data_IF_999488803315
#
_entry.id   IF_999488803315
#
_cell.length_a   1.000
_cell.length_b   1.000
_cell.length_c   1.000
_cell.angle_alpha   90.00
_cell.angle_beta   90.00
_cell.angle_gamma   90.00
#
_symmetry.space_group_name_H-M   'P 1'
#
loop_
_entity.id
_entity.type
_entity.pdbx_description
1 polymer ?
#
# COMPACT_ATOMS: atom_id res chain seq x y z
N UNK A 1 -2.93 3.01 18.13
CA UNK A 1 -2.78 2.65 19.60
C UNK A 1 -1.67 1.79 20.01
N UNK A 2 -0.74 1.64 20.75
CA UNK A 2 0.41 1.06 20.56
C UNK A 2 -0.59 -0.07 21.72
N UNK A 3 -0.34 -1.92 21.62
CA UNK A 3 -1.57 -2.44 22.45
C UNK A 3 -0.24 -2.88 23.31
N UNK A 4 1.27 -2.87 23.60
CA UNK A 4 1.64 -3.20 24.32
C UNK A 4 1.98 -2.38 25.40
N UNK A 5 1.62 -1.25 25.44
CA UNK A 5 0.96 -0.08 26.38
C UNK A 5 0.27 -0.40 27.34
N UNK A 6 -1.07 -0.81 26.44
CA UNK A 6 -2.04 -0.47 27.37
C UNK A 6 -2.26 -2.39 27.84
N UNK A 7 -1.97 -3.27 27.45
CA UNK A 7 -2.03 -4.69 27.87
C UNK A 7 -1.37 -5.32 28.95
N UNK A 8 0.23 -4.24 29.49
CA UNK A 8 1.09 -5.11 29.90
C UNK A 8 1.77 -3.91 31.02
N UNK A 9 1.22 -2.41 30.59
CA UNK A 9 1.17 -1.25 31.75
C UNK A 9 3.02 -1.19 31.68
N UNK A 10 3.69 -1.74 30.59
CA UNK A 10 4.82 -1.09 30.70
C UNK A 10 5.38 -0.49 29.90
N UNK A 11 6.49 0.77 29.57
CA UNK A 11 6.94 1.04 28.90
C UNK A 11 7.42 0.11 27.37
N UNK A 12 7.22 0.60 26.37
CA UNK A 12 7.82 0.07 25.03
C UNK A 12 9.49 -0.50 25.07
N UNK A 13 9.88 0.38 25.64
CA UNK A 13 11.83 -0.03 25.82
C UNK A 13 11.94 -1.19 26.83
N UNK A 14 11.07 -0.95 27.95
CA UNK A 14 11.36 -1.87 29.15
C UNK A 14 10.52 -3.17 28.27
N UNK A 15 9.56 -3.20 27.79
CA UNK A 15 8.76 -4.69 27.19
C UNK A 15 9.95 -5.27 25.96
N UNK A 16 10.68 -4.66 25.02
CA UNK A 16 11.35 -4.71 24.06
C UNK A 16 12.59 -5.38 24.70
N UNK A 17 13.05 -4.58 25.72
CA UNK A 17 14.62 -5.49 26.46
C UNK A 17 14.16 -6.27 27.27
N UNK A 18 12.97 -6.88 28.05
CA UNK A 18 12.68 -7.91 28.17
C UNK A 18 12.38 -9.21 27.22
N UNK A 19 12.28 -8.90 26.30
CA UNK A 19 12.33 -9.60 24.97
C UNK A 19 13.15 -9.93 23.94
N UNK A 20 13.85 -9.48 24.21
CA UNK A 20 15.38 -10.08 23.90
C UNK A 20 14.73 -8.83 22.54
N UNK A 21 14.05 -7.92 22.10
CA UNK A 21 13.48 -7.53 20.73
C UNK A 21 14.20 -5.80 20.74
N UNK A 22 14.61 -5.72 19.04
CA UNK A 22 14.93 -4.41 19.02
C UNK A 22 13.86 -3.17 18.91
N UNK A 23 14.00 -2.18 19.33
CA UNK A 23 13.17 -1.04 19.73
C UNK A 23 12.86 -0.77 18.18
N UNK A 24 13.48 -0.58 17.46
CA UNK A 24 13.63 -0.09 16.43
C UNK A 24 12.50 -0.75 15.10
N UNK A 25 12.77 -2.42 15.38
CA UNK A 25 12.10 -3.32 14.75
C UNK A 25 10.78 -3.46 15.22
N UNK A 26 10.06 -2.56 16.88
CA UNK A 26 9.15 -2.71 16.89
C UNK A 26 8.31 -1.35 16.38
N UNK A 27 9.07 -0.01 16.83
CA UNK A 27 8.78 1.24 15.74
C UNK A 27 8.79 1.08 13.91
N UNK A 28 9.24 -0.20 13.56
CA UNK A 28 9.11 -0.01 11.96
C UNK A 28 7.60 -0.88 11.54
N UNK A 29 6.86 0.59 10.93
CA UNK A 29 6.18 0.68 10.29
C UNK A 29 6.22 1.29 8.84
N UNK A 30 5.89 -0.48 8.18
CA UNK A 30 5.71 -0.70 6.96
C UNK A 30 5.04 0.52 6.24
N UNK A 31 5.41 1.81 5.98
CA UNK A 31 5.30 2.60 5.28
C UNK A 31 5.22 2.61 3.82
N UNK A 32 4.03 1.75 3.29
CA UNK A 32 3.90 1.78 1.65
C UNK A 32 3.89 3.81 1.32
N UNK A 33 4.79 4.28 0.31
CA UNK A 33 4.42 5.47 0.44
C UNK A 33 3.09 5.76 -0.58
N UNK A 34 2.28 6.17 -0.10
CA UNK A 34 0.67 6.76 -0.52
C UNK A 34 0.37 5.91 -1.97
N UNK A 35 -0.47 4.82 -2.12
CA UNK A 35 -1.13 4.38 -2.72
C UNK A 35 -2.36 5.39 -3.56
N UNK A 36 -2.74 5.78 -2.30
CA UNK A 36 -3.92 6.72 -2.86
C UNK A 36 -4.09 7.70 -3.97
N UNK A 37 -3.73 8.80 -4.73
CA UNK A 37 -3.04 8.94 -5.74
C UNK A 37 -3.05 8.05 -7.02
N UNK A 38 -2.34 7.22 -6.76
CA UNK A 38 -2.04 6.26 -7.86
C UNK A 38 -3.57 5.66 -8.31
N UNK A 39 -4.19 4.39 -7.00
CA UNK A 39 -5.67 3.80 -7.15
C UNK A 39 -6.60 4.79 -7.29
N UNK A 40 -6.81 6.09 -7.16
CA UNK A 40 -7.83 6.85 -7.71
C UNK A 40 -7.43 7.46 -8.88
N UNK A 41 -6.44 7.34 -9.51
CA UNK A 41 -6.30 7.44 -10.98
C UNK A 41 -6.60 6.53 -11.64
N UNK A 42 -6.16 5.19 -11.35
CA UNK A 42 -6.82 4.02 -11.98
C UNK A 42 -8.41 3.48 -12.11
N UNK A 43 -8.58 3.99 -10.48
CA UNK A 43 -9.98 4.01 -10.65
C UNK A 43 -10.50 5.10 -11.49
N UNK A 44 -10.62 6.07 -11.80
CA UNK A 44 -10.74 6.82 -12.80
C UNK A 44 -10.69 6.76 -14.45
N UNK A 45 -9.48 6.40 -14.80
CA UNK A 45 -9.46 5.52 -15.73
C UNK A 45 -10.27 4.25 -16.15
N UNK A 46 -10.88 3.54 -15.06
CA UNK A 46 -11.58 2.48 -15.56
C UNK A 46 -13.10 3.56 -15.42
N UNK A 47 -13.81 4.14 -14.70
CA UNK A 47 -14.78 4.73 -14.72
C UNK A 47 -14.99 5.16 -16.22
N UNK A 48 -14.15 5.57 -16.74
CA UNK A 48 -14.39 6.86 -17.58
C UNK A 48 -13.79 6.01 -19.18
N UNK A 49 -13.15 3.97 -19.05
CA UNK A 49 -13.06 3.31 -20.07
C UNK A 49 -13.38 2.15 -19.49
N UNK A 50 -14.71 1.36 -18.76
CA UNK A 50 -14.92 0.53 -18.67
C UNK A 50 -14.23 -1.07 -19.17
N UNK A 51 -14.21 -0.79 -20.25
CA UNK A 51 -13.55 -1.98 -20.85
C UNK A 51 -11.50 -1.89 -20.94
N UNK A 52 -11.26 -1.59 -20.53
CA UNK A 52 -9.57 -1.33 -20.39
C UNK A 52 -9.17 -2.09 -19.17
N UNK A 53 -8.40 -2.99 -19.26
CA UNK A 53 -8.03 -4.41 -18.84
C UNK A 53 -6.72 -3.51 -18.15
N UNK A 54 -6.10 -4.40 -16.66
CA UNK A 54 -5.06 -3.39 -16.68
C UNK A 54 -3.52 -3.16 -17.48
N UNK A 55 -3.32 -3.70 -18.48
CA UNK A 55 -2.34 -3.79 -19.16
C UNK A 55 -2.68 -2.13 -20.45
N UNK A 56 -4.36 -1.62 -20.44
CA UNK A 56 -3.86 -0.89 -20.97
C UNK A 56 -4.28 0.79 -20.15
N UNK A 57 -4.58 0.34 -19.06
CA UNK A 57 -4.23 1.33 -18.03
C UNK A 57 -2.96 2.01 -17.31
N UNK A 58 -2.11 0.62 -17.71
CA UNK A 58 -0.67 0.91 -17.38
C UNK A 58 -0.32 1.84 -18.42
N UNK A 59 -0.20 1.42 -19.82
CA UNK A 59 0.36 2.40 -20.96
C UNK A 59 -0.59 4.09 -20.86
N UNK A 60 -1.79 4.13 -20.48
CA UNK A 60 -2.22 5.72 -19.80
C UNK A 60 -1.26 6.02 -19.25
N UNK A 61 -0.88 4.88 -17.81
CA UNK A 61 -0.22 5.99 -16.40
C UNK A 61 0.95 6.14 -17.06
N UNK A 62 1.73 5.66 -18.11
CA UNK A 62 3.09 6.02 -18.76
C UNK A 62 2.94 7.16 -19.69
N UNK A 63 2.02 7.50 -20.21
CA UNK A 63 1.36 8.50 -21.02
C UNK A 63 1.47 9.58 -20.20
N UNK A 64 0.94 9.64 -19.19
CA UNK A 64 0.89 10.83 -17.93
C UNK A 64 1.98 11.31 -17.33
N UNK A 65 3.17 10.32 -17.69
CA UNK A 65 4.27 10.85 -17.01
C UNK A 65 4.78 9.80 -16.03
N UNK A 66 3.50 9.11 -15.01
CA UNK A 66 4.34 7.96 -14.07
C UNK A 66 4.86 6.99 -14.41
N UNK A 67 6.48 7.26 -14.16
CA UNK A 67 7.43 5.79 -14.02
C UNK A 67 6.60 4.62 -12.83
N UNK A 68 5.43 3.91 -13.57
CA UNK A 68 5.38 3.11 -12.51
C UNK A 68 5.73 1.77 -13.24
N UNK A 69 6.31 0.81 -12.53
CA UNK A 69 6.59 -0.72 -12.65
C UNK A 69 5.02 -1.21 -13.03
N UNK A 70 5.39 -2.01 -14.28
CA UNK A 70 4.08 -2.77 -14.25
C UNK A 70 3.24 -3.45 -13.45
N UNK A 71 4.01 -4.20 -12.75
CA UNK A 71 4.03 -5.16 -11.42
C UNK A 71 3.04 -4.86 -10.55
N UNK A 72 3.93 -3.31 -10.27
CA UNK A 72 2.91 -2.02 -9.16
C UNK A 72 1.63 -1.92 -9.61
N UNK A 73 1.43 -1.38 -10.83
CA UNK A 73 -0.28 -1.25 -11.52
C UNK A 73 -0.85 -2.72 -11.23
N UNK A 74 -0.47 -3.94 -11.59
CA UNK A 74 -0.74 -5.27 -11.92
C UNK A 74 -1.51 -5.14 -10.59
N UNK A 75 -0.68 -5.07 -9.04
CA UNK A 75 -1.06 -5.66 -7.51
C UNK A 75 -1.87 -4.08 -7.04
N UNK A 76 -2.14 -2.89 -7.76
CA UNK A 76 -3.47 -2.11 -7.54
C UNK A 76 -4.36 -2.52 -8.10
N UNK A 77 -4.24 -2.96 -9.14
CA UNK A 77 -5.65 -3.52 -10.39
C UNK A 77 -6.13 -4.32 -9.91
N UNK A 78 -5.56 -5.34 -8.63
CA UNK A 78 -5.87 -6.27 -8.13
C UNK A 78 -6.64 -6.16 -6.68
N UNK A 79 -5.59 -5.53 -6.03
CA UNK A 79 -5.98 -4.53 -4.46
C UNK A 79 -7.30 -3.91 -5.08
N UNK A 80 -7.92 -3.30 -6.04
CA UNK A 80 -9.19 -2.30 -6.40
C UNK A 80 -10.10 -3.18 -6.52
N UNK A 81 -10.08 -4.78 -6.72
CA UNK A 81 -10.94 -5.88 -7.49
C UNK A 81 -11.74 -5.41 -9.00
N UNK A 82 -10.60 -4.21 -9.43
CA UNK A 82 -11.29 -4.02 -11.25
C UNK A 82 -11.28 -5.10 -12.18
N UNK A 83 -10.74 -6.15 -11.84
CA UNK A 83 -10.93 -7.40 -12.57
C UNK A 83 -12.25 -7.63 -13.21
N UNK A 84 -12.40 -8.11 -14.58
CA UNK A 84 -14.36 -8.27 -15.07
C UNK A 84 -14.06 -9.53 -14.81
N UNK A 85 -15.07 -9.86 -13.98
CA UNK A 85 -15.96 -11.39 -14.03
C UNK A 85 -16.50 -11.53 -14.58
#
# INVERSE_FOLDING_TARGET
MDGMLVDWGVSIRRACLALAFDTLTYHYKSGRPGQAPLEKRIWEIREIRVRYRCRRVHVLLRREGRMINIKKTHMIYKELGLQLR
#
